data_IF_325280293355
#
_entry.id   IF_325280293355
#
_cell.length_a   1.000
_cell.length_b   1.000
_cell.length_c   1.000
_cell.angle_alpha   90.00
_cell.angle_beta   90.00
_cell.angle_gamma   90.00
#
_symmetry.space_group_name_H-M   'P 1'
#
loop_
_entity.id
_entity.type
_entity.pdbx_description
1 polymer ?
#
# COMPACT_ATOMS: atom_id res chain seq x y z
N UNK A 1 43.98 22.68 4.28
CA UNK A 1 42.48 22.32 4.23
C UNK A 1 41.58 24.12 3.71
N UNK A 2 40.99 23.98 2.90
CA UNK A 2 40.14 25.53 2.62
C UNK A 2 38.94 24.72 2.64
N UNK A 3 37.94 25.67 2.76
CA UNK A 3 36.31 26.15 3.18
C UNK A 3 36.20 25.86 1.43
N UNK A 4 35.15 25.42 1.29
CA UNK A 4 34.03 25.49 -0.03
C UNK A 4 32.68 25.45 -0.05
N UNK A 5 31.97 26.22 -0.67
CA UNK A 5 30.42 26.17 -0.90
C UNK A 5 29.88 25.85 -1.43
N UNK A 6 28.93 24.49 -1.41
CA UNK A 6 28.26 24.11 -2.24
C UNK A 6 26.93 24.45 -2.51
N UNK A 7 26.62 24.91 -4.20
CA UNK A 7 25.51 25.40 -4.58
C UNK A 7 24.82 25.15 -5.50
N UNK A 8 23.36 24.88 -5.33
CA UNK A 8 23.03 24.58 -6.76
C UNK A 8 21.29 25.32 -6.64
N UNK A 9 21.35 25.24 -8.00
CA UNK A 9 19.78 26.38 -8.43
C UNK A 9 18.76 25.57 -8.13
N UNK A 10 19.06 24.54 -7.99
CA UNK A 10 17.85 23.18 -8.22
C UNK A 10 18.04 22.41 -7.63
N UNK A 11 16.82 21.71 -6.65
CA UNK A 11 16.88 20.00 -5.86
C UNK A 11 17.39 18.99 -7.40
N UNK A 12 17.02 19.63 -8.47
CA UNK A 12 17.56 17.98 -9.98
C UNK A 12 19.00 18.42 -9.60
N UNK A 13 19.61 19.83 -10.22
CA UNK A 13 21.03 19.24 -9.38
C UNK A 13 22.03 19.09 -8.89
N UNK A 14 21.01 19.31 -7.71
CA UNK A 14 21.82 18.77 -6.15
C UNK A 14 21.54 17.25 -6.49
N UNK A 15 20.64 16.73 -6.63
CA UNK A 15 20.22 15.19 -6.65
C UNK A 15 21.18 15.04 -7.94
N UNK A 16 21.63 15.25 -9.09
CA UNK A 16 22.51 15.06 -9.96
C UNK A 16 24.05 15.04 -9.06
N UNK A 17 24.46 16.01 -8.85
CA UNK A 17 25.26 15.71 -8.08
C UNK A 17 25.69 14.98 -6.95
N UNK A 18 24.66 14.75 -6.43
CA UNK A 18 24.77 13.58 -4.99
C UNK A 18 24.78 11.99 -5.94
N UNK A 19 24.20 11.33 -7.14
CA UNK A 19 24.34 10.21 -7.91
C UNK A 19 25.54 10.55 -8.61
N UNK A 20 26.29 11.38 -9.40
CA UNK A 20 27.50 11.89 -9.64
C UNK A 20 28.79 11.60 -8.49
N UNK A 21 28.48 11.66 -6.88
CA UNK A 21 29.70 11.90 -6.30
C UNK A 21 30.02 10.51 -5.97
N UNK A 22 28.91 9.40 -6.33
CA UNK A 22 29.25 7.83 -6.33
C UNK A 22 30.24 7.20 -7.11
N UNK A 23 30.34 8.18 -8.53
CA UNK A 23 31.40 7.65 -9.60
C UNK A 23 32.71 8.00 -9.08
N UNK A 24 32.61 9.77 -8.41
CA UNK A 24 33.81 10.02 -8.08
C UNK A 24 34.40 9.08 -6.87
N UNK A 25 33.74 8.70 -6.03
CA UNK A 25 34.07 7.73 -4.76
C UNK A 25 34.22 6.28 -5.63
N UNK A 26 34.24 5.72 -6.83
CA UNK A 26 34.49 4.78 -7.32
C UNK A 26 33.45 3.59 -6.74
N UNK A 27 32.91 3.73 -6.43
CA UNK A 27 31.85 2.58 -5.66
C UNK A 27 30.11 2.06 -6.35
N UNK A 28 30.67 3.14 -7.52
CA UNK A 28 28.93 2.71 -8.82
C UNK A 28 29.97 2.78 -10.36
N UNK A 29 29.11 2.42 -11.43
CA UNK A 29 29.40 2.16 -12.63
C UNK A 29 28.52 3.11 -13.09
N UNK A 30 29.55 3.92 -14.41
CA UNK A 30 28.48 5.05 -14.67
C UNK A 30 27.29 4.50 -15.66
N UNK A 31 27.14 3.29 -16.09
CA UNK A 31 25.60 2.53 -16.30
C UNK A 31 25.13 2.37 -15.53
N UNK A 32 25.24 2.85 -14.02
CA UNK A 32 24.32 2.49 -13.11
C UNK A 32 23.72 4.15 -12.54
N UNK A 33 24.16 4.83 -12.97
CA UNK A 33 24.22 6.15 -12.11
C UNK A 33 22.73 6.97 -13.07
N UNK A 34 22.90 6.92 -13.96
CA UNK A 34 21.56 7.91 -15.08
C UNK A 34 20.47 6.73 -14.92
N UNK A 35 20.16 5.87 -15.46
CA UNK A 35 18.97 4.92 -14.84
C UNK A 35 18.62 4.95 -13.19
N UNK A 36 19.35 4.89 -12.31
CA UNK A 36 19.54 5.35 -10.99
C UNK A 36 18.59 6.84 -10.34
N UNK A 37 19.15 7.58 -11.23
CA UNK A 37 18.71 8.66 -10.87
C UNK A 37 16.95 9.36 -11.23
N UNK A 38 16.49 8.77 -12.60
CA UNK A 38 15.55 8.53 -12.84
C UNK A 38 14.73 7.50 -12.48
N UNK A 39 15.04 6.51 -11.72
CA UNK A 39 14.20 5.65 -10.94
C UNK A 39 14.23 6.75 -9.54
N UNK A 40 15.47 6.91 -9.25
CA UNK A 40 15.04 7.97 -7.76
C UNK A 40 13.46 8.42 -8.00
N UNK A 41 14.04 9.84 -9.12
CA UNK A 41 12.73 10.86 -9.50
C UNK A 41 11.44 10.31 -9.56
N UNK A 42 11.00 8.80 -10.10
CA UNK A 42 9.88 8.42 -10.15
C UNK A 42 9.48 8.07 -8.75
N UNK A 43 9.98 7.53 -7.75
CA UNK A 43 9.84 7.35 -6.68
C UNK A 43 9.73 7.70 -5.69
N UNK A 44 10.13 9.09 -5.95
CA UNK A 44 10.07 10.33 -4.91
C UNK A 44 8.91 10.98 -5.37
N UNK A 45 7.93 11.42 -6.70
CA UNK A 45 7.01 11.86 -7.48
C UNK A 45 5.83 10.68 -6.74
N UNK A 46 5.93 9.48 -6.79
CA UNK A 46 4.66 8.51 -6.19
C UNK A 46 4.79 8.17 -4.83
N UNK A 47 6.06 8.77 -4.18
CA UNK A 47 5.99 8.36 -2.86
C UNK A 47 4.98 9.98 -2.00
N UNK A 48 5.52 11.43 -2.99
CA UNK A 48 4.77 12.43 -2.34
C UNK A 48 3.56 12.64 -2.97
N UNK A 49 3.01 11.53 -3.92
CA UNK A 49 1.53 11.28 -4.39
C UNK A 49 1.11 10.73 -3.69
N UNK A 50 1.22 9.54 -2.78
CA UNK A 50 0.58 8.74 -1.93
C UNK A 50 0.36 9.64 -0.56
N UNK A 51 1.83 9.60 -0.27
CA UNK A 51 1.95 10.85 1.45
C UNK A 51 0.84 11.93 0.97
N UNK A 52 0.65 12.36 -0.17
CA UNK A 52 -0.67 13.71 -0.05
C UNK A 52 -1.97 13.53 0.06
N UNK A 53 -2.43 11.60 -0.48
CA UNK A 53 -3.51 11.08 -0.02
C UNK A 53 -4.27 11.48 1.28
N UNK A 54 -2.66 10.96 2.48
CA UNK A 54 -3.29 11.19 3.89
C UNK A 54 -2.84 12.16 4.44
N UNK A 55 -2.58 13.64 3.48
CA UNK A 55 -2.53 14.99 4.26
C UNK A 55 -3.97 15.39 3.78
N UNK A 56 -4.93 14.93 2.85
CA UNK A 56 -5.77 15.35 2.27
C UNK A 56 -7.27 14.88 2.98
N UNK A 57 -6.59 13.41 3.09
CA UNK A 57 -7.66 12.26 3.93
C UNK A 57 -8.61 11.83 2.77
N UNK A 58 -7.89 11.76 1.22
CA UNK A 58 -8.34 11.30 0.24
C UNK A 58 -8.06 9.56 -0.28
N UNK A 59 -7.26 9.54 0.75
CA UNK A 59 -6.74 8.28 0.89
C UNK A 59 -7.65 7.06 1.70
N UNK A 60 -9.04 7.88 2.58
CA UNK A 60 -10.05 6.94 2.07
C UNK A 60 -10.49 6.40 1.38
N UNK A 61 -10.92 7.17 0.38
CA UNK A 61 -11.41 7.17 -1.07
C UNK A 61 -10.59 5.71 -1.84
N UNK A 62 -9.41 5.03 -1.46
CA UNK A 62 -9.04 4.23 -1.98
C UNK A 62 -9.84 2.64 -1.77
N UNK A 63 -9.74 2.19 -3.12
CA UNK A 63 -11.23 0.82 -3.11
C UNK A 63 -10.33 -0.10 -2.04
N UNK A 64 -11.28 -0.99 -1.60
CA UNK A 64 -10.75 -2.24 -1.27
C UNK A 64 -10.95 -3.30 -2.20
N UNK A 65 -10.24 -3.81 -2.71
CA UNK A 65 -9.77 -5.15 -3.54
C UNK A 65 -9.97 -6.36 -2.58
N UNK A 66 -11.05 -6.88 -3.06
CA UNK A 66 -11.14 -8.16 -2.02
C UNK A 66 -11.23 -8.98 -3.27
N UNK A 67 -10.49 -10.44 -2.91
CA UNK A 67 -10.13 -11.52 -3.76
C UNK A 67 -11.19 -12.90 -2.65
N UNK A 68 -11.83 -13.83 -3.14
CA UNK A 68 -12.10 -14.73 -2.53
C UNK A 68 -11.79 -16.11 -2.99
N UNK A 69 -11.26 -16.83 -2.57
CA UNK A 69 -10.28 -18.38 -2.71
C UNK A 69 -11.41 -19.66 -1.70
N UNK A 70 -11.67 -20.53 -2.42
CA UNK A 70 -12.27 -21.51 -2.19
C UNK A 70 -11.28 -22.71 -1.77
N UNK A 71 -11.24 -23.56 -1.26
CA UNK A 71 -10.24 -24.73 -1.29
C UNK A 71 -10.80 -26.15 -1.75
N UNK A 72 -10.00 -26.99 -1.39
CA UNK A 72 -11.15 -28.78 -2.08
C UNK A 72 -12.03 -29.24 -0.63
N UNK A 73 -11.83 -28.49 0.72
CA UNK A 73 -12.74 -29.05 1.74
C UNK A 73 -13.04 -27.69 2.41
N UNK A 74 -13.88 -26.91 1.39
CA UNK A 74 -15.02 -25.92 1.57
C UNK A 74 -14.33 -25.10 2.67
N UNK A 75 -12.86 -24.58 3.08
CA UNK A 75 -12.36 -23.95 3.61
C UNK A 75 -11.98 -22.54 2.05
N UNK A 76 -12.46 -21.31 3.02
CA UNK A 76 -12.53 -20.05 2.29
C UNK A 76 -11.92 -18.95 2.62
N UNK A 77 -10.78 -18.59 2.11
CA UNK A 77 -10.17 -17.17 2.17
C UNK A 77 -10.28 -16.07 1.71
N UNK A 78 -10.57 -15.00 2.49
CA UNK A 78 -11.17 -13.71 1.82
C UNK A 78 -9.56 -12.93 2.03
N UNK A 79 -9.38 -12.25 0.91
CA UNK A 79 -7.89 -11.79 1.04
C UNK A 79 -8.58 -10.16 0.45
N UNK A 80 -7.72 -9.41 1.07
CA UNK A 80 -7.82 -7.59 0.57
C UNK A 80 -6.64 -6.80 0.64
N UNK A 81 -6.37 -5.78 0.07
CA UNK A 81 -5.58 -5.17 0.15
C UNK A 81 -5.84 -3.96 1.43
N UNK A 82 -4.87 -3.69 2.55
CA UNK A 82 -5.45 -3.26 3.65
C UNK A 82 -4.22 -1.42 3.77
N UNK A 83 -5.11 -1.10 4.60
CA UNK A 83 -4.17 0.19 4.86
C UNK A 83 -3.92 0.69 6.45
N UNK A 84 -2.59 1.05 6.75
CA UNK A 84 -2.44 0.84 8.60
C UNK A 84 -3.29 2.03 9.10
N UNK A 85 -3.77 2.65 8.62
CA UNK A 85 -4.78 3.72 9.61
C UNK A 85 -6.71 3.25 9.60
N UNK A 86 -7.15 2.37 9.19
CA UNK A 86 -7.96 1.57 8.98
C UNK A 86 -8.08 0.43 9.70
N UNK A 87 -9.19 0.45 10.12
CA UNK A 87 -10.01 -1.17 10.39
C UNK A 87 -11.00 -1.78 9.20
N UNK A 88 -10.72 -3.10 9.27
CA UNK A 88 -11.40 -3.93 8.03
C UNK A 88 -11.75 -4.79 8.83
N UNK A 89 -13.41 -5.05 8.56
CA UNK A 89 -14.12 -5.88 9.14
C UNK A 89 -15.01 -7.07 7.95
N UNK A 90 -15.29 -8.00 7.65
CA UNK A 90 -15.69 -9.09 6.84
C UNK A 90 -17.54 -9.35 7.26
N UNK A 91 -17.94 -8.96 6.23
CA UNK A 91 -19.33 -9.53 6.50
C UNK A 91 -20.29 -10.52 5.50
N UNK A 92 -21.29 -10.76 6.16
CA UNK A 92 -21.68 -11.89 5.25
C UNK A 92 -23.32 -11.35 5.15
N UNK A 93 -24.26 -11.79 3.94
CA UNK A 93 -25.08 -11.90 3.90
C UNK A 93 -25.82 -13.18 2.67
N UNK A 94 -26.84 -13.71 3.07
CA UNK A 94 -27.78 -14.03 2.37
C UNK A 94 -28.65 -13.71 1.24
N UNK A 95 -28.96 -12.50 0.87
CA UNK A 95 -29.75 -11.95 -0.07
C UNK A 95 -29.15 -10.83 -0.41
N UNK A 96 -27.96 -10.00 -0.02
CA UNK A 96 -27.57 -8.83 -0.38
C UNK A 96 -27.97 -7.45 0.29
N UNK A 97 -29.07 -7.64 1.22
CA UNK A 97 -29.12 -6.68 1.36
C UNK A 97 -29.08 -6.23 3.02
N UNK A 98 -28.90 -7.63 4.10
CA UNK A 98 -28.94 -7.50 5.46
C UNK A 98 -27.54 -8.33 5.57
N UNK A 99 -26.75 -7.76 6.10
CA UNK A 99 -25.20 -7.94 6.45
C UNK A 99 -25.19 -8.02 7.60
N UNK A 100 -24.21 -9.47 8.19
CA UNK A 100 -24.37 -9.32 9.59
C UNK A 100 -22.53 -9.77 10.15
N UNK A 101 -22.05 -9.31 10.54
CA UNK A 101 -20.26 -9.52 10.92
C UNK A 101 -20.49 -10.66 11.36
N UNK A 102 -19.06 -11.07 10.12
CA UNK A 102 -17.81 -12.44 10.78
C UNK A 102 -17.13 -12.39 11.28
N UNK A 103 -16.41 -11.25 11.01
CA UNK A 103 -15.25 -11.04 11.70
C UNK A 103 -15.26 -9.85 13.12
N UNK A 104 -14.41 -9.57 13.53
CA UNK A 104 -14.40 -8.43 14.31
C UNK A 104 -13.42 -7.67 13.66
N UNK A 105 -13.39 -5.83 13.77
CA UNK A 105 -12.58 -5.33 13.53
C UNK A 105 -10.90 -5.63 13.22
N UNK A 106 -10.44 -6.18 12.16
CA UNK A 106 -8.83 -5.72 12.09
C UNK A 106 -8.14 -5.03 11.58
N UNK A 107 -7.18 -4.27 12.03
CA UNK A 107 -6.05 -3.13 11.96
C UNK A 107 -5.10 -3.57 10.90
N UNK A 108 -5.59 -2.61 9.52
CA UNK A 108 -4.84 -3.03 8.70
C UNK A 108 -3.60 -2.63 8.36
N UNK A 109 -3.03 -2.87 7.75
CA UNK A 109 -1.49 -2.93 7.48
C UNK A 109 -1.23 -2.26 6.15
N UNK A 110 0.56 -2.18 5.65
CA UNK A 110 0.55 -1.91 4.38
C UNK A 110 0.38 -3.00 3.27
N UNK A 111 0.12 -4.11 3.20
CA UNK A 111 0.17 -5.25 2.76
C UNK A 111 -1.68 -6.03 3.00
N UNK A 112 -1.44 -7.00 2.41
CA UNK A 112 -3.00 -8.01 2.50
C UNK A 112 -3.43 -8.60 3.79
N UNK A 113 -4.74 -8.12 4.05
CA UNK A 113 -5.32 -8.79 5.30
C UNK A 113 -5.96 -9.98 4.38
N UNK A 114 -6.56 -11.05 5.53
CA UNK A 114 -7.25 -11.92 4.95
C UNK A 114 -8.16 -12.81 6.12
N UNK A 115 -8.91 -13.20 6.05
CA UNK A 115 -10.19 -13.67 7.24
C UNK A 115 -10.49 -15.59 6.32
N UNK A 116 -10.48 -15.76 7.07
CA UNK A 116 -10.78 -17.79 6.70
C UNK A 116 -11.74 -18.00 7.43
N UNK A 117 -12.72 -18.99 7.13
CA UNK A 117 -13.79 -19.24 7.26
C UNK A 117 -14.39 -20.78 6.69
N UNK A 118 -14.61 -21.80 7.27
CA UNK A 118 -15.42 -23.02 6.79
C UNK A 118 -16.82 -22.88 6.45
N UNK A 119 -16.88 -23.03 4.58
CA UNK A 119 -18.20 -22.63 4.13
C UNK A 119 -19.47 -23.35 4.62
N UNK A 120 -20.61 -23.17 4.94
CA UNK A 120 -21.62 -24.19 5.23
C UNK A 120 -22.12 -24.68 3.70
N UNK A 121 -22.45 -26.05 3.58
CA UNK A 121 -22.78 -26.75 2.56
C UNK A 121 -24.04 -26.17 1.64
N UNK A 122 -24.53 -25.37 2.12
CA UNK A 122 -25.69 -25.18 1.43
C UNK A 122 -26.78 -24.02 1.41
N UNK A 123 -25.71 -23.20 1.64
CA UNK A 123 -26.50 -21.11 1.14
C UNK A 123 -25.59 -20.52 0.04
N UNK A 124 -26.08 -19.49 -0.60
CA UNK A 124 -25.48 -18.57 -1.23
C UNK A 124 -25.33 -17.73 -0.41
N UNK A 125 -24.07 -17.38 -0.05
CA UNK A 125 -23.04 -16.18 0.88
C UNK A 125 -22.77 -15.78 -0.24
N UNK A 126 -22.77 -14.43 0.33
CA UNK A 126 -22.36 -13.11 -0.05
C UNK A 126 -21.56 -12.28 0.58
N UNK A 127 -20.09 -11.78 0.55
CA UNK A 127 -19.61 -11.43 1.26
C UNK A 127 -18.84 -10.12 1.06
N UNK A 128 -18.95 -9.24 1.95
CA UNK A 128 -18.56 -7.63 1.48
C UNK A 128 -17.15 -7.48 2.85
N UNK A 129 -16.05 -6.44 2.52
CA UNK A 129 -15.04 -6.06 3.42
C UNK A 129 -15.42 -4.64 3.81
N UNK A 130 -15.60 -4.38 4.64
CA UNK A 130 -16.28 -2.71 5.10
C UNK A 130 -14.55 -2.54 5.91
N UNK A 131 -14.34 -0.59 5.24
CA UNK A 131 -13.09 -0.51 5.71
C UNK A 131 -14.06 1.06 6.32
N UNK A 132 -13.21 1.16 7.68
CA UNK A 132 -13.51 2.32 8.56
C UNK A 132 -12.42 3.10 9.31
N UNK A 133 -12.30 3.79 9.71
CA UNK A 133 -11.26 4.96 10.12
C UNK A 133 -11.12 3.99 12.13
N UNK A 134 -9.57 3.52 11.72
CA UNK A 134 -9.29 2.64 13.38
C UNK A 134 -9.38 4.10 14.35
N UNK A 135 -10.14 3.09 15.13
CA UNK A 135 -10.41 4.36 16.62
C UNK A 135 -9.25 3.77 17.47
N UNK A 136 -8.14 4.95 17.85
CA UNK A 136 -7.30 5.13 18.84
C UNK A 136 -7.86 4.62 20.35
#
# INVERSE_FOLDING_TARGET
SVDITLQWATYYDAADEAGISRLYGGIHFPVDDNPGRIMGSTCGIQAWKFARKYFDGSIANDEVNATIELDAFNNCTISWNSLPSFSYKVEVSVDLNNFSPLSGGQQGHEHTNSFNLSMPEADKLFFRVTKTVSKN
#
